data_IF_580180823622
#
_entry.id   IF_580180823622
#
_cell.length_a   1.000
_cell.length_b   1.000
_cell.length_c   1.000
_cell.angle_alpha   90.00
_cell.angle_beta   90.00
_cell.angle_gamma   90.00
#
_symmetry.space_group_name_H-M   'P 1'
#
loop_
_entity.id
_entity.type
_entity.pdbx_description
1 polymer ?
#
# COMPACT_ATOMS: atom_id res chain seq x y z
N UNK A 1 5.61 -5.65 0.45
CA UNK A 1 5.64 -4.66 1.66
C UNK A 1 6.84 -4.42 2.09
N UNK A 2 7.29 -3.23 2.42
CA UNK A 2 8.32 -2.52 3.72
C UNK A 2 8.31 -3.33 4.83
N UNK A 3 9.33 -3.76 5.34
CA UNK A 3 9.32 -3.90 7.42
C UNK A 3 8.82 -2.41 7.94
N UNK A 4 9.26 -1.27 7.01
CA UNK A 4 9.15 -0.22 8.15
C UNK A 4 7.80 0.28 7.53
N UNK A 5 7.51 -0.21 6.47
CA UNK A 5 5.89 0.48 6.44
C UNK A 5 5.33 -0.11 7.34
N UNK A 6 5.17 -1.34 7.58
CA UNK A 6 4.65 -2.22 8.36
C UNK A 6 4.69 -2.23 9.85
N UNK A 7 5.60 -2.05 10.21
CA UNK A 7 6.04 -1.10 11.74
C UNK A 7 5.07 0.24 11.62
N UNK A 8 5.23 0.95 10.44
CA UNK A 8 5.00 2.24 10.54
C UNK A 8 2.84 2.36 10.63
N UNK A 9 2.64 1.23 10.21
CA UNK A 9 1.72 1.09 10.23
C UNK A 9 1.06 -0.33 11.50
N UNK A 10 1.72 -0.13 12.15
CA UNK A 10 1.64 -0.69 13.59
C UNK A 10 1.25 -2.28 13.44
N UNK A 11 1.58 -3.01 12.58
CA UNK A 11 2.35 -4.27 12.65
C UNK A 11 3.22 -4.43 13.28
N UNK A 12 3.36 -5.44 14.06
CA UNK A 12 4.27 -6.38 15.34
C UNK A 12 4.73 -7.94 15.39
N UNK A 13 3.72 -8.63 14.79
CA UNK A 13 3.76 -9.82 14.73
C UNK A 13 3.46 -10.01 12.76
N UNK A 14 4.44 -11.01 12.61
CA UNK A 14 4.34 -11.33 11.06
C UNK A 14 4.33 -13.07 11.38
N UNK A 15 4.06 -13.50 10.43
CA UNK A 15 4.35 -15.29 9.71
C UNK A 15 5.06 -15.38 9.19
N UNK A 16 5.80 -16.51 9.50
CA UNK A 16 7.15 -17.60 8.76
C UNK A 16 6.67 -17.22 6.85
N UNK A 17 7.75 -16.56 6.29
CA UNK A 17 7.78 -16.62 5.46
C UNK A 17 7.32 -17.92 4.51
N UNK A 18 6.51 -18.43 3.69
CA UNK A 18 6.41 -19.39 2.65
C UNK A 18 7.27 -19.37 1.72
N UNK A 19 7.58 -18.39 0.80
CA UNK A 19 8.20 -18.43 -0.13
C UNK A 19 9.38 -17.19 -0.47
N UNK A 20 10.48 -18.06 -1.46
CA UNK A 20 11.72 -16.51 -1.46
C UNK A 20 11.11 -16.01 -2.71
N UNK A 21 11.87 -14.56 -2.94
CA UNK A 21 11.36 -13.78 -4.03
C UNK A 21 12.54 -13.13 -4.82
N UNK A 22 12.28 -14.15 -5.79
CA UNK A 22 13.07 -13.46 -6.90
C UNK A 22 12.61 -12.75 -7.93
N UNK A 23 13.79 -11.41 -7.71
CA UNK A 23 13.52 -9.98 -9.04
C UNK A 23 14.11 -10.48 -10.24
N UNK A 24 13.79 -9.40 -11.11
CA UNK A 24 14.27 -9.22 -12.53
C UNK A 24 15.44 -9.48 -12.92
N UNK A 25 16.34 -9.28 -11.65
CA UNK A 25 18.18 -8.85 -11.84
C UNK A 25 18.77 -9.90 -11.63
N UNK A 26 18.10 -11.65 -11.42
CA UNK A 26 17.84 -12.95 -10.71
C UNK A 26 18.39 -12.59 -9.30
N UNK A 27 17.97 -11.70 -8.80
CA UNK A 27 18.43 -11.61 -7.02
C UNK A 27 17.39 -12.13 -6.30
N UNK A 28 17.93 -13.02 -5.62
CA UNK A 28 16.70 -13.52 -4.42
C UNK A 28 16.89 -13.17 -3.12
N UNK A 29 15.92 -13.04 -2.37
CA UNK A 29 15.29 -12.73 -1.20
C UNK A 29 14.45 -12.96 -0.73
N UNK A 30 15.11 -13.18 0.70
CA UNK A 30 14.07 -14.09 1.45
C UNK A 30 13.01 -12.93 2.49
N UNK A 31 12.01 -12.87 2.35
CA UNK A 31 11.32 -12.09 3.31
C UNK A 31 11.53 -12.13 4.64
N UNK A 32 11.41 -10.82 5.19
CA UNK A 32 11.13 -11.22 6.94
C UNK A 32 10.19 -11.77 7.82
N UNK A 33 9.36 -11.27 6.79
CA UNK A 33 7.81 -12.40 7.10
C UNK A 33 6.38 -12.26 6.27
N UNK A 34 5.21 -12.73 6.40
CA UNK A 34 4.01 -12.37 6.21
C UNK A 34 3.06 -11.86 6.72
N UNK A 35 1.87 -10.92 5.66
CA UNK A 35 0.79 -10.65 6.32
C UNK A 35 -0.41 -11.34 5.34
N UNK A 36 -1.30 -11.90 6.42
CA UNK A 36 -2.52 -12.23 5.57
C UNK A 36 -3.70 -11.03 5.86
N UNK A 37 -4.67 -10.92 4.26
CA UNK A 37 -5.68 -10.86 4.79
C UNK A 37 -5.87 -9.13 5.17
N UNK A 38 -4.93 -8.50 4.79
CA UNK A 38 -4.85 -6.86 5.28
C UNK A 38 -5.68 -6.24 4.21
N UNK A 39 -6.69 -5.59 4.96
CA UNK A 39 -7.71 -4.47 4.30
C UNK A 39 -6.84 -3.23 3.68
N UNK A 40 -6.60 -3.69 2.46
CA UNK A 40 -5.89 -2.07 1.91
C UNK A 40 -7.32 -1.64 1.17
N UNK A 41 -7.22 -0.28 1.12
CA UNK A 41 -8.40 0.44 1.25
C UNK A 41 -7.83 1.25 -0.74
N UNK A 42 -8.47 1.06 -1.69
CA UNK A 42 -8.23 1.37 -2.51
C UNK A 42 -9.71 2.70 -3.40
N UNK A 43 -9.51 3.88 -3.31
CA UNK A 43 -10.94 3.98 -4.16
C UNK A 43 -11.68 3.98 -3.11
N UNK A 44 -12.00 3.87 -1.96
CA UNK A 44 -12.66 4.41 -1.14
C UNK A 44 -13.70 2.37 -0.66
N UNK A 45 -12.95 1.48 -1.51
CA UNK A 45 -13.02 -0.03 -1.32
C UNK A 45 -11.91 -0.19 -0.43
N UNK A 46 -12.22 -1.48 -0.06
CA UNK A 46 -11.03 -2.20 0.91
C UNK A 46 -11.41 -3.17 0.19
N UNK A 47 -9.97 -4.18 -0.24
CA UNK A 47 -9.81 -5.55 -0.61
C UNK A 47 -8.74 -5.96 0.21
N UNK A 48 -9.01 -7.24 0.53
CA UNK A 48 -8.30 -8.12 1.68
C UNK A 48 -6.70 -8.27 0.46
N UNK A 49 -5.57 -8.25 1.07
CA UNK A 49 -4.66 -8.82 0.06
C UNK A 49 -3.46 -8.96 1.33
N UNK A 50 -2.71 -9.93 0.95
CA UNK A 50 -1.30 -10.43 1.27
C UNK A 50 -0.16 -10.14 0.83
N UNK A 51 1.07 -9.96 1.85
CA UNK A 51 1.36 -9.02 1.63
C UNK A 51 3.13 -10.07 2.25
N UNK A 52 4.16 -10.27 1.25
CA UNK A 52 5.53 -10.29 1.95
C UNK A 52 5.76 -9.41 2.67
N UNK A 53 6.54 -9.41 3.54
CA UNK A 53 6.97 -8.66 4.67
C UNK A 53 8.99 -8.69 4.06
N UNK A 54 9.80 -7.44 3.47
CA UNK A 54 10.52 -7.68 3.38
C UNK A 54 12.09 -6.27 4.08
N UNK A 55 13.11 -6.81 4.25
CA UNK A 55 13.89 -5.77 4.28
C UNK A 55 14.46 -5.05 3.47
N UNK A 56 14.06 -3.73 2.87
CA UNK A 56 15.38 -3.14 1.84
C UNK A 56 16.33 -2.43 2.74
N UNK A 57 17.34 -2.27 2.51
CA UNK A 57 18.45 -1.64 2.35
C UNK A 57 18.78 -0.14 1.03
N UNK A 58 18.99 0.69 1.89
CA UNK A 58 18.62 1.97 0.89
C UNK A 58 17.59 3.02 -0.03
N UNK A 59 17.48 3.65 1.38
CA UNK A 59 16.96 4.87 1.16
C UNK A 59 15.31 5.49 0.57
N UNK A 60 14.44 3.88 1.05
CA UNK A 60 13.11 4.40 0.93
C UNK A 60 12.23 3.58 1.49
N UNK A 61 11.79 4.85 3.07
CA UNK A 61 10.96 4.42 3.59
C UNK A 61 9.39 4.23 3.06
N UNK A 62 8.86 2.83 3.30
CA UNK A 62 7.79 3.32 2.79
C UNK A 62 7.04 2.55 1.72
N UNK A 63 7.98 1.73 1.06
CA UNK A 63 7.89 1.27 -0.33
C UNK A 63 6.83 0.14 -0.28
N UNK A 64 5.27 0.14 -1.08
CA UNK A 64 4.89 -1.57 -1.60
C UNK A 64 4.94 -1.34 -2.87
N UNK A 65 4.87 -2.73 -3.10
CA UNK A 65 4.87 -3.33 -4.25
C UNK A 65 3.60 -4.08 -4.96
N UNK A 66 2.66 -3.78 -5.69
CA UNK A 66 1.67 -4.48 -5.66
C UNK A 66 2.02 -5.42 -6.94
N UNK A 67 1.65 -6.82 -6.61
CA UNK A 67 2.31 -8.22 -7.66
C UNK A 67 0.55 -8.34 -8.41
N UNK A 68 1.14 -8.86 -9.70
CA UNK A 68 0.10 -9.28 -10.82
C UNK A 68 -1.47 -10.34 -9.93
N UNK A 69 -0.52 -11.00 -8.79
CA UNK A 69 -2.22 -11.76 -8.47
C UNK A 69 -2.80 -10.30 -7.79
N UNK A 70 -2.92 -9.43 -7.21
CA UNK A 70 -3.57 -8.28 -6.37
C UNK A 70 -4.13 -7.24 -7.92
N UNK A 71 -2.78 -7.16 -9.00
CA UNK A 71 -3.68 -6.49 -10.10
C UNK A 71 -4.63 -6.89 -10.53
N UNK A 72 -4.75 -8.48 -11.07
CA UNK A 72 -5.46 -8.96 -11.89
C UNK A 72 -6.90 -9.23 -10.70
N UNK A 73 -6.63 -9.16 -9.45
CA UNK A 73 -8.55 -9.25 -8.54
C UNK A 73 -9.06 -7.79 -8.74
N UNK A 74 -7.94 -6.42 -8.70
CA UNK A 74 -8.60 -5.61 -8.89
C UNK A 74 -9.06 -5.13 -10.16
N UNK A 75 -9.02 -5.97 -11.12
CA UNK A 75 -8.63 -5.19 -12.37
C UNK A 75 -8.25 -4.36 -12.74
N UNK A 76 -7.40 -4.20 -13.01
CA UNK A 76 -5.88 -3.26 -13.29
C UNK A 76 -5.96 -3.16 -14.53
N UNK A 77 -6.07 -1.82 -14.95
CA UNK A 77 -5.97 -1.04 -16.46
C UNK A 77 -4.76 -0.07 -16.50
N UNK A 78 -3.29 -0.62 -16.86
CA UNK A 78 -2.44 0.17 -17.22
C UNK A 78 -1.95 1.14 -18.69
N UNK A 79 -2.47 2.49 -18.72
CA UNK A 79 -2.54 3.34 -19.73
C UNK A 79 -1.10 3.77 -19.94
N UNK A 80 -0.15 3.40 -20.60
CA UNK A 80 1.61 4.24 -20.45
C UNK A 80 1.00 5.15 -21.22
N UNK A 81 0.14 5.58 -22.50
CA UNK A 81 0.17 6.85 -23.28
C UNK A 81 -0.38 7.91 -22.40
N UNK A 82 -1.56 7.62 -21.70
CA UNK A 82 -2.17 7.94 -20.89
C UNK A 82 -1.72 8.62 -19.64
N UNK A 83 -0.44 7.52 -19.40
CA UNK A 83 -0.15 7.92 -17.84
C UNK A 83 -0.96 7.25 -16.79
N UNK A 84 -1.84 6.98 -16.93
CA UNK A 84 -2.94 6.19 -15.68
C UNK A 84 -2.71 5.04 -15.50
N UNK A 85 -3.49 4.75 -14.24
CA UNK A 85 -3.92 3.40 -13.66
C UNK A 85 -5.41 3.78 -13.04
N UNK A 86 -6.22 2.09 -13.55
CA UNK A 86 -7.30 2.42 -12.84
C UNK A 86 -7.61 1.13 -12.84
N UNK A 87 -8.53 0.59 -11.64
CA UNK A 87 -8.99 -0.64 -10.88
C UNK A 87 -10.81 -1.01 -11.32
N UNK A 88 -10.71 -1.57 -12.47
CA UNK A 88 -12.35 -1.56 -12.93
C UNK A 88 -13.08 -2.44 -12.11
N UNK A 89 -12.40 -3.44 -11.26
CA UNK A 89 -13.44 -4.34 -9.89
C UNK A 89 -13.74 -3.16 -9.30
N UNK A 90 -12.59 -2.74 -8.53
CA UNK A 90 -12.45 -1.60 -7.12
C UNK A 90 -13.93 -0.28 -7.77
N UNK A 91 -13.01 0.04 -8.68
CA UNK A 91 -13.87 1.20 -8.99
C UNK A 91 -13.61 1.99 -10.86
N UNK A 92 -14.62 1.68 -11.35
CA UNK A 92 -14.10 2.15 -12.73
C UNK A 92 -14.43 3.77 -12.82
N UNK A 93 -14.62 4.89 -12.19
CA UNK A 93 -14.81 5.72 -12.24
C UNK A 93 -13.54 6.71 -11.51
N UNK A 94 -12.50 5.91 -10.66
CA UNK A 94 -11.34 6.35 -10.52
C UNK A 94 -10.09 6.25 -11.00
N UNK A 95 -9.46 7.27 -11.67
CA UNK A 95 -7.86 7.39 -12.11
C UNK A 95 -6.91 7.55 -11.42
N UNK A 96 -6.12 6.46 -11.58
CA UNK A 96 -4.71 6.97 -10.36
C UNK A 96 -3.70 7.85 -11.33
N UNK A 97 -3.18 9.16 -11.64
CA UNK A 97 -2.18 9.31 -12.47
C UNK A 97 -1.06 8.41 -11.92
N UNK A 98 -0.26 8.43 -13.13
CA UNK A 98 1.48 7.92 -12.38
C UNK A 98 2.22 9.18 -12.34
N UNK A 99 3.44 8.95 -11.07
CA UNK A 99 4.24 9.44 -10.25
C UNK A 99 5.33 9.62 -11.36
N UNK A 100 6.03 10.70 -11.81
CA UNK A 100 7.18 10.71 -12.40
C UNK A 100 8.19 10.62 -11.27
N UNK A 101 8.85 9.77 -10.49
CA UNK A 101 9.73 9.94 -9.60
C UNK A 101 11.24 10.41 -9.50
N UNK A 102 11.40 10.72 -10.72
CA UNK A 102 12.34 11.45 -11.28
C UNK A 102 11.83 13.15 -10.69
N UNK A 103 11.27 13.52 -10.98
CA UNK A 103 10.33 14.95 -10.65
C UNK A 103 10.42 14.97 -9.08
N UNK A 104 9.88 14.35 -8.72
CA UNK A 104 9.53 13.76 -6.84
C UNK A 104 10.29 14.21 -6.12
N UNK A 105 10.69 14.66 -5.49
CA UNK A 105 11.38 14.74 -3.84
C UNK A 105 11.04 13.59 -3.02
N UNK A 106 11.82 12.76 -2.91
CA UNK A 106 11.77 11.45 -1.87
C UNK A 106 11.17 11.16 -0.08
N UNK A 107 10.17 12.48 0.03
CA UNK A 107 9.62 12.15 1.02
C UNK A 107 8.63 13.95 0.76
N UNK A 108 7.33 13.18 0.19
CA UNK A 108 6.03 13.86 0.73
C UNK A 108 5.47 13.28 2.00
N UNK A 109 5.62 14.03 3.17
CA UNK A 109 4.79 13.77 3.69
C UNK A 109 3.07 13.50 3.41
N UNK A 110 2.94 12.98 4.11
CA UNK A 110 1.11 12.29 4.25
C UNK A 110 0.76 13.67 4.60
N UNK A 111 -0.39 14.56 4.54
CA UNK A 111 -1.26 15.32 4.66
C UNK A 111 -1.83 14.94 6.25
N UNK A 112 -1.64 15.51 7.31
CA UNK A 112 -2.36 15.44 8.51
C UNK A 112 -3.80 15.13 8.22
N UNK A 113 -4.26 14.19 8.47
CA UNK A 113 -5.88 13.79 8.32
C UNK A 113 -6.56 14.17 9.01
N UNK A 114 -7.00 15.29 8.68
CA UNK A 114 -7.86 16.52 9.55
C UNK A 114 -8.88 15.20 10.52
N UNK A 115 -8.87 15.44 12.00
CA UNK A 115 -9.54 14.68 12.52
C UNK A 115 -10.67 15.66 12.50
N UNK A 116 -12.12 15.28 12.29
CA UNK A 116 -13.42 15.82 12.10
C UNK A 116 -12.84 15.89 13.87
N UNK A 117 -13.42 16.90 14.84
CA UNK A 117 -14.08 16.99 16.22
C UNK A 117 -15.08 17.22 15.95
N UNK A 118 -15.77 16.19 16.14
CA UNK A 118 -17.22 16.23 16.51
C UNK A 118 -17.33 16.75 17.97
N UNK A 119 -18.09 17.61 18.26
CA UNK A 119 -18.37 18.07 19.59
C UNK A 119 -18.96 17.50 20.48
N UNK A 120 -18.75 16.76 21.27
CA UNK A 120 -19.00 16.57 22.25
C UNK A 120 -20.14 17.24 23.45
N UNK A 121 -21.37 16.78 22.90
CA UNK A 121 -22.56 17.47 23.72
C UNK A 121 -22.13 17.31 25.15
N UNK A 122 -22.20 18.09 25.92
CA UNK A 122 -21.57 17.87 27.49
C UNK A 122 -23.18 18.20 27.94
N UNK A 123 -23.60 16.76 28.38
CA UNK A 123 -24.77 16.88 29.12
C UNK A 123 -24.83 17.42 30.73
N UNK A 124 -25.54 18.59 30.76
CA UNK A 124 -25.49 19.10 31.87
C UNK A 124 -26.93 18.67 32.24
N UNK A 125 -26.78 18.00 33.23
CA UNK A 125 -27.99 17.66 34.43
C UNK A 125 -28.31 18.97 34.81
N UNK A 126 -30.40 19.35 34.64
CA UNK A 126 -30.88 19.60 35.86
C UNK A 126 -32.09 19.10 36.08
#
# INVERSE_FOLDING_TARGET
>A
MSLALAKDLGFKEFKSPKIRVEFADLSCMEPYGMLEDVMMEIGGRSVPTDFQVMVWEGSKRNQLILGTPFLATAGAVLNYFGNHLSFGHVRQDIIFPSVNFRSVPSATKLPPKEAILIPKKEAMLH
#
